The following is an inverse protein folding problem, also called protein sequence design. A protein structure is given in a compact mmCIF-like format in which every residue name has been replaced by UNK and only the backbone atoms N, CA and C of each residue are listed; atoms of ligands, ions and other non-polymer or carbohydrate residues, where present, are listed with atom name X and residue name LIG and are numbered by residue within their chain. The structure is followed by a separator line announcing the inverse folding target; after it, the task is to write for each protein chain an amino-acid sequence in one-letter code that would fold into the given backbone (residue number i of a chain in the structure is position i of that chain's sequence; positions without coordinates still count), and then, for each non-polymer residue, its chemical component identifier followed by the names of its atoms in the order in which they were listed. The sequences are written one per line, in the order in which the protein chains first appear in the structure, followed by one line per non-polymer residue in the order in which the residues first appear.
data_IF_022743730928
#
_entry.id   IF_022743730928
#
_cell.length_a   1.000
_cell.length_b   1.000
_cell.length_c   1.000
_cell.angle_alpha   90.00
_cell.angle_beta   90.00
_cell.angle_gamma   90.00
#
_symmetry.space_group_name_H-M   'P 1'
#
loop_
_entity.id
_entity.type
_entity.pdbx_description
1 polymer ?
#
# COMPACT_ATOMS: atom_id res chain seq x y z
N UNK A 1 24.57 20.19 0.55
CA UNK A 1 24.02 20.85 1.68
C UNK A 1 24.61 19.46 2.85
N UNK A 2 25.41 19.83 3.72
CA UNK A 2 25.52 18.77 4.94
C UNK A 2 24.24 18.32 5.33
N UNK A 3 24.06 16.88 5.70
CA UNK A 3 22.68 16.48 6.11
C UNK A 3 21.85 16.11 5.06
N UNK A 4 22.54 16.29 3.74
CA UNK A 4 21.14 15.67 2.67
C UNK A 4 20.80 14.76 1.96
N UNK A 5 22.11 13.58 3.27
CA UNK A 5 21.58 12.07 2.79
C UNK A 5 21.04 11.74 4.05
N UNK A 6 20.84 12.12 5.29
CA UNK A 6 19.86 11.60 6.37
C UNK A 6 18.67 12.53 6.45
N UNK A 7 18.37 13.20 5.27
CA UNK A 7 17.30 13.70 5.13
C UNK A 7 16.55 12.97 4.30
N UNK A 8 17.60 12.85 3.13
CA UNK A 8 16.90 11.64 1.80
C UNK A 8 16.44 10.51 2.76
N UNK A 9 17.06 10.25 3.55
CA UNK A 9 17.30 8.43 4.54
C UNK A 9 15.88 8.44 4.83
N UNK A 10 15.44 9.34 5.57
CA UNK A 10 14.04 9.98 6.74
C UNK A 10 13.08 9.47 5.47
N UNK A 11 13.30 10.76 4.31
CA UNK A 11 11.72 10.60 3.75
C UNK A 11 11.48 8.95 3.17
N UNK A 12 12.69 8.37 2.47
CA UNK A 12 12.65 7.17 1.96
C UNK A 12 12.07 6.02 3.06
N UNK A 13 12.51 5.78 4.20
CA UNK A 13 11.69 5.05 5.51
C UNK A 13 10.30 5.58 5.70
N UNK A 14 9.78 6.52 5.35
CA UNK A 14 8.57 6.82 4.86
C UNK A 14 7.90 6.06 3.84
N UNK A 15 8.58 5.73 3.10
CA UNK A 15 8.10 5.48 1.77
C UNK A 15 8.17 3.73 1.71
N UNK A 16 8.85 3.12 2.66
CA UNK A 16 9.13 1.77 3.37
C UNK A 16 7.25 1.25 3.79
N UNK A 17 7.08 -0.13 4.05
CA UNK A 17 6.36 -0.70 4.84
C UNK A 17 6.75 -0.75 6.18
N UNK A 18 5.88 -0.54 7.11
CA UNK A 18 6.60 -1.05 8.08
C UNK A 18 7.04 -2.40 8.51
N UNK A 19 7.89 -2.98 9.22
CA UNK A 19 8.99 -3.98 9.21
C UNK A 19 7.78 -5.11 9.47
N UNK A 20 6.92 -4.75 9.97
CA UNK A 20 5.64 -5.47 10.41
C UNK A 20 4.61 -5.26 9.00
N UNK A 21 4.76 -5.83 7.50
CA UNK A 21 3.67 -5.73 6.52
C UNK A 21 2.67 -7.16 6.41
N UNK A 22 1.95 -6.71 7.80
CA UNK A 22 1.03 -7.05 8.33
C UNK A 22 -0.37 -6.46 7.93
N UNK A 23 -1.09 -7.67 7.76
CA UNK A 23 -2.35 -7.02 6.93
C UNK A 23 -3.01 -6.63 8.18
N UNK A 24 -3.82 -4.99 8.31
CA UNK A 24 -4.64 -4.59 9.16
C UNK A 24 -6.10 -5.63 9.31
N UNK A 25 -6.94 -5.84 8.45
CA UNK A 25 -7.94 -6.56 8.41
C UNK A 25 -8.14 -7.92 8.80
N UNK A 26 -7.20 -9.17 8.88
CA UNK A 26 -7.22 -10.59 9.00
C UNK A 26 -5.62 -10.72 9.65
N UNK A 27 -4.47 -9.99 10.39
CA UNK A 27 -3.22 -9.81 10.95
C UNK A 27 -2.22 -11.10 10.06
N UNK A 28 -2.34 -11.72 8.53
CA UNK A 28 -1.75 -12.23 7.61
C UNK A 28 -0.84 -11.38 7.67
N UNK A 29 0.62 -11.72 6.69
CA UNK A 29 1.08 -10.89 5.51
C UNK A 29 0.21 -10.33 4.87
N UNK A 30 0.70 -9.05 4.47
CA UNK A 30 0.00 -7.83 3.47
C UNK A 30 0.64 -6.95 2.67
N UNK A 31 1.23 -6.62 1.58
CA UNK A 31 2.05 -6.27 1.06
C UNK A 31 1.37 -5.07 -0.51
N UNK A 32 0.05 -5.20 0.24
CA UNK A 32 -0.86 -3.46 -0.96
C UNK A 32 -0.90 -2.53 0.17
N UNK A 33 -1.18 -1.69 -0.22
CA UNK A 33 -1.81 -0.43 0.20
C UNK A 33 -2.09 0.35 -0.98
N UNK A 34 -3.43 1.03 0.00
CA UNK A 34 -4.30 2.13 -0.71
C UNK A 34 -3.20 3.65 -1.17
N UNK A 35 -2.98 4.16 -1.60
CA UNK A 35 -2.73 5.79 -2.37
C UNK A 35 -3.66 6.57 -1.50
N UNK A 36 -5.15 6.43 -1.59
CA UNK A 36 -5.84 7.63 -1.70
C UNK A 36 -6.52 7.57 0.11
N UNK A 37 -6.23 6.15 0.43
CA UNK A 37 -6.56 5.95 2.30
C UNK A 37 -6.20 6.93 2.86
N UNK A 38 -6.97 7.35 3.79
CA UNK A 38 -6.29 7.63 4.94
C UNK A 38 -5.62 6.80 5.94
N UNK A 39 -4.14 7.45 6.49
CA UNK A 39 -2.94 6.52 6.60
C UNK A 39 -2.37 5.20 6.09
N UNK A 40 -2.95 5.16 4.92
CA UNK A 40 -2.29 4.47 3.92
C UNK A 40 -2.08 2.76 4.42
N UNK A 41 -2.93 2.09 5.23
CA UNK A 41 -3.03 0.49 5.78
C UNK A 41 -2.42 -0.58 4.74
N UNK A 42 -2.08 -1.61 5.28
CA UNK A 42 -1.09 -2.65 4.76
C UNK A 42 -2.27 -3.51 4.85
N UNK A 43 -2.52 -4.11 3.58
CA UNK A 43 -3.90 -5.49 3.55
C UNK A 43 -3.07 -6.44 2.23
N UNK A 44 -3.79 -7.80 2.59
CA UNK A 44 -3.63 -9.19 1.78
C UNK A 44 -4.56 -8.16 0.54
N UNK A 45 -4.33 -9.28 -0.53
CA UNK A 45 -5.40 -8.63 -1.69
C UNK A 45 -6.82 -9.04 -1.48
N UNK A 46 -7.20 -9.90 -0.59
CA UNK A 46 -8.49 -9.89 -0.25
C UNK A 46 -9.00 -9.17 0.70
N UNK A 47 -8.57 -8.74 1.84
CA UNK A 47 -8.71 -7.92 2.78
C UNK A 47 -8.95 -6.50 1.85
N UNK A 48 -7.86 -6.08 0.86
CA UNK A 48 -7.45 -5.27 0.21
C UNK A 48 -8.74 -4.76 -0.72
N UNK A 49 -9.32 -5.80 -1.67
CA UNK A 49 -11.03 -5.72 -1.90
C UNK A 49 -12.01 -5.43 -1.59
N UNK A 50 -12.24 -6.29 -0.29
CA UNK A 50 -13.14 -6.17 0.37
C UNK A 50 -13.31 -4.63 1.26
N UNK A 51 -12.45 -4.23 1.71
CA UNK A 51 -12.51 -3.27 2.65
C UNK A 51 -12.65 -1.66 1.02
N UNK A 52 -11.83 -2.32 -0.20
CA UNK A 52 -12.66 -0.97 -1.45
C UNK A 52 -13.54 -1.43 -2.49
N UNK A 53 -14.69 -1.96 -1.51
CA UNK A 53 -15.67 -2.90 -2.59
C UNK A 53 -16.88 -1.44 -3.17
N UNK A 54 -16.79 -0.50 -1.71
CA UNK A 54 -16.81 0.73 -2.11
C UNK A 54 -16.95 1.92 -2.74
N UNK A 55 -15.10 2.11 -3.14
CA UNK A 55 -14.44 2.81 -3.41
C UNK A 55 -13.15 2.50 -4.51
N UNK A 56 -14.34 1.87 -5.68
CA UNK A 56 -13.47 1.21 -6.85
C UNK A 56 -12.28 1.82 -7.49
N UNK A 57 -12.12 3.57 -7.88
CA UNK A 57 -11.79 3.87 -8.15
C UNK A 57 -10.42 4.21 -7.48
N UNK A 58 -9.89 3.95 -6.52
CA UNK A 58 -9.03 3.99 -5.41
C UNK A 58 -7.67 3.42 -5.97
N UNK A 59 -7.25 3.72 -6.39
CA UNK A 59 -5.49 3.39 -6.31
C UNK A 59 -4.79 2.64 -5.33
N UNK A 60 -4.19 1.69 -6.00
CA UNK A 60 -3.37 0.72 -4.74
C UNK A 60 -1.90 0.16 -5.41
N UNK A 61 -0.94 -0.18 -4.59
CA UNK A 61 0.09 0.06 -4.81
C UNK A 61 0.65 -1.50 -4.00
N UNK A 62 1.47 -2.00 -4.87
CA UNK A 62 2.18 -3.34 -4.21
C UNK A 62 3.42 -2.91 -3.98
N UNK A 63 3.76 -3.79 -2.87
CA UNK A 63 4.56 -3.84 -2.23
C UNK A 63 5.74 -4.99 -3.24
N UNK A 64 7.34 -4.00 -3.68
CA UNK A 64 8.11 -5.71 -4.39
C UNK A 64 9.12 -6.23 -3.60
N UNK A 65 9.07 -5.44 -2.46
CA UNK A 65 10.35 -6.03 -1.82
C UNK A 65 11.34 -4.56 -1.56
N UNK A 66 10.97 -3.69 -2.62
CA UNK A 66 12.05 -2.95 -2.42
C UNK A 66 11.20 -1.49 -2.54
N UNK A 67 10.24 -1.28 -3.51
CA UNK A 67 9.22 -0.08 -3.41
C UNK A 67 7.93 -0.60 -3.59
N UNK A 68 7.55 0.31 -3.67
CA UNK A 68 5.96 0.13 -3.85
C UNK A 68 5.38 0.32 -5.82
N UNK A 69 4.57 -0.45 -6.05
CA UNK A 69 4.54 -0.12 -7.81
C UNK A 69 3.02 -0.10 -7.94
N UNK A 70 2.74 0.85 -8.61
CA UNK A 70 1.19 0.90 -9.08
C UNK A 70 0.42 -0.34 -9.89
N UNK A 71 -0.23 -0.63 -8.97
CA UNK A 71 -1.13 -2.05 -9.51
C UNK A 71 -2.95 -1.51 -9.09
N UNK A 72 -3.01 -1.87 -10.54
CA UNK A 72 -4.15 -0.76 -10.96
C UNK A 72 -5.36 -1.96 -10.89
N UNK A 73 -6.32 -1.91 -9.40
CA UNK A 73 -7.21 -2.20 -9.04
C UNK A 73 -8.22 -2.10 -9.55
N UNK A 74 -8.07 -0.07 -10.41
CA UNK A 74 -9.08 0.18 -10.90
C UNK A 74 -10.32 -0.57 -11.87
N UNK A 75 -9.86 -2.13 -12.07
CA UNK A 75 -10.75 -2.55 -13.01
C UNK A 75 -11.29 -3.81 -11.84
N UNK A 76 -11.46 -4.51 -11.37
CA UNK A 76 -11.90 -5.75 -10.60
C UNK A 76 -13.38 -6.17 -10.30
N UNK A 77 -14.09 -4.36 -10.46
CA UNK A 77 -15.99 -4.96 -10.48
C UNK A 77 -16.73 -4.89 -10.96
N UNK A 78 -15.33 -4.10 -12.52
CA UNK A 78 -16.45 -4.88 -14.06
C UNK A 78 -16.48 -6.19 -14.37
N UNK A 79 -16.35 -7.07 -13.56
CA UNK A 79 -17.30 -8.30 -14.07
C UNK A 79 -18.18 -8.90 -13.44
N UNK A 80 -19.33 -8.36 -13.93
CA UNK A 80 -20.48 -9.44 -13.88
C UNK A 80 -20.79 -10.19 -14.85
#
# INVERSE_FOLDING_TARGET
LPYKARYLSMLLDMEAPPESSICIGCGKDGVFRCTECVYRPIFCIDCCLDAHKLSPFHCIQRWTGTFFEDYSLCLVHHVF
#
